data_IF_437265035909
#
_entry.id   IF_437265035909
#
_cell.length_a   1.000
_cell.length_b   1.000
_cell.length_c   1.000
_cell.angle_alpha   90.00
_cell.angle_beta   90.00
_cell.angle_gamma   90.00
#
_symmetry.space_group_name_H-M   'P 1'
#
loop_
_entity.id
_entity.type
_entity.pdbx_description
1 polymer ?
#
# COMPACT_ATOMS: atom_id res chain seq x y z
N UNK A 1 -16.85 13.44 -14.23
CA UNK A 1 -17.94 13.14 -14.67
C UNK A 1 -18.17 11.87 -15.21
N UNK A 2 -19.11 10.99 -14.54
CA UNK A 2 -19.39 9.38 -15.49
C UNK A 2 -20.14 9.76 -16.56
N UNK A 3 -20.07 9.32 -17.24
CA UNK A 3 -20.87 9.19 -18.98
C UNK A 3 -22.57 8.46 -18.23
N UNK A 4 -22.54 7.08 -17.21
CA UNK A 4 -23.46 6.44 -16.79
C UNK A 4 -23.63 6.88 -15.58
N UNK A 5 -24.23 7.80 -14.90
CA UNK A 5 -24.18 7.40 -13.53
C UNK A 5 -25.21 6.63 -12.67
N UNK A 6 -25.93 6.55 -13.64
CA UNK A 6 -26.95 5.67 -12.84
C UNK A 6 -26.52 4.18 -12.76
N UNK A 7 -25.83 3.71 -13.20
CA UNK A 7 -25.15 2.13 -13.51
C UNK A 7 -23.27 2.04 -12.79
N UNK A 8 -22.98 3.08 -12.56
CA UNK A 8 -21.59 2.85 -12.39
C UNK A 8 -21.51 4.07 -11.33
N UNK A 9 -20.78 3.82 -10.12
CA UNK A 9 -19.64 4.75 -9.28
C UNK A 9 -18.56 4.25 -9.21
N UNK A 10 -17.34 5.15 -7.92
CA UNK A 10 -16.29 4.72 -7.63
C UNK A 10 -16.35 3.80 -6.95
N UNK A 11 -15.14 3.04 -7.13
CA UNK A 11 -14.98 2.12 -5.62
C UNK A 11 -14.36 2.70 -4.78
N UNK A 12 -14.42 2.45 -3.57
CA UNK A 12 -13.45 2.88 -2.35
C UNK A 12 -12.02 2.77 -2.86
N UNK A 13 -11.53 4.31 -2.59
CA UNK A 13 -10.22 4.79 -3.02
C UNK A 13 -10.19 4.83 -4.46
N UNK A 14 -11.25 5.26 -5.21
CA UNK A 14 -11.07 4.90 -6.69
C UNK A 14 -10.60 6.11 -8.00
N UNK A 15 -9.89 7.72 -6.75
CA UNK A 15 -9.30 9.04 -7.21
C UNK A 15 -8.32 8.56 -7.74
N UNK A 16 -7.34 7.99 -6.29
CA UNK A 16 -5.89 7.39 -6.04
C UNK A 16 -6.02 6.36 -7.32
N UNK A 17 -7.40 6.05 -7.74
CA UNK A 17 -7.49 4.43 -8.60
C UNK A 17 -7.17 5.31 -10.44
N UNK A 18 -6.57 6.84 -10.36
CA UNK A 18 -6.34 7.18 -11.67
C UNK A 18 -4.74 7.36 -12.09
N UNK A 19 -3.94 7.16 -11.35
CA UNK A 19 -3.15 7.14 -11.61
C UNK A 19 -1.61 6.17 -11.81
N UNK A 20 -0.91 6.29 -13.28
CA UNK A 20 -0.29 4.64 -13.01
C UNK A 20 1.26 4.33 -12.60
N UNK A 21 1.74 6.18 -12.17
CA UNK A 21 3.01 6.12 -11.64
C UNK A 21 2.92 7.31 -11.09
N UNK A 22 3.02 7.97 -9.69
CA UNK A 22 3.86 9.36 -9.04
C UNK A 22 5.16 8.78 -8.42
N UNK A 23 6.17 9.94 -9.14
CA UNK A 23 7.18 10.00 -8.82
C UNK A 23 7.84 11.45 -7.88
N UNK A 24 8.96 11.32 -6.83
CA UNK A 24 9.07 12.34 -6.48
C UNK A 24 10.44 12.50 -7.19
N UNK A 25 10.99 13.97 -7.53
CA UNK A 25 11.96 14.00 -7.91
C UNK A 25 12.60 15.17 -7.39
N UNK A 26 14.11 15.60 -7.26
CA UNK A 26 14.41 16.69 -6.71
C UNK A 26 15.52 16.93 -7.65
N UNK A 27 15.52 18.10 -7.65
CA UNK A 27 16.63 18.55 -9.01
C UNK A 27 16.76 17.27 -10.82
N UNK A 28 15.64 17.12 -10.91
CA UNK A 28 15.76 16.24 -11.79
C UNK A 28 16.25 14.37 -11.69
N UNK A 29 16.31 14.54 -10.57
CA UNK A 29 16.70 13.36 -10.00
C UNK A 29 15.89 12.41 -9.09
N UNK A 30 15.46 11.65 -8.98
CA UNK A 30 14.06 10.51 -9.04
C UNK A 30 14.75 10.05 -7.03
N UNK A 31 13.78 10.44 -6.81
CA UNK A 31 14.26 9.92 -5.07
C UNK A 31 13.33 9.11 -4.83
N UNK A 32 11.84 8.83 -5.38
CA UNK A 32 11.17 7.85 -4.91
C UNK A 32 10.10 7.56 -6.07
N UNK A 33 9.52 6.24 -6.30
CA UNK A 33 8.94 6.23 -7.22
C UNK A 33 7.66 4.91 -6.51
N UNK A 34 6.02 5.09 -6.89
CA UNK A 34 5.20 4.37 -6.62
C UNK A 34 4.43 3.98 -7.84
N UNK A 35 4.45 2.42 -8.32
CA UNK A 35 3.75 1.57 -9.47
C UNK A 35 2.10 1.22 -8.62
N UNK A 36 1.62 0.47 -9.49
CA UNK A 36 0.45 -0.42 -9.11
C UNK A 36 -0.55 0.90 -7.86
N UNK A 37 -0.01 2.06 -7.86
CA UNK A 37 -0.23 3.03 -6.85
C UNK A 37 -1.68 2.50 -5.98
N UNK A 38 -2.97 1.79 -6.99
CA UNK A 38 -4.44 1.87 -5.96
C UNK A 38 -4.02 0.84 -4.95
N UNK A 39 -3.37 -0.43 -4.95
CA UNK A 39 -3.36 -1.32 -4.36
C UNK A 39 -2.45 -0.88 -2.99
N UNK A 40 -1.19 0.01 -3.18
CA UNK A 40 -0.15 0.08 -2.60
C UNK A 40 -1.03 1.51 -1.08
N UNK A 41 -1.85 2.41 -1.58
CA UNK A 41 -2.67 3.18 -0.55
C UNK A 41 -3.91 2.46 -0.04
N UNK A 42 -4.61 1.34 -0.88
CA UNK A 42 -5.31 0.80 -0.11
C UNK A 42 -4.81 0.20 1.24
N UNK A 43 -3.33 -0.83 0.96
CA UNK A 43 -2.77 -1.50 1.76
C UNK A 43 -2.45 -0.01 2.92
N UNK A 44 -1.50 0.76 2.79
CA UNK A 44 -1.27 2.15 3.14
C UNK A 44 -2.53 2.28 4.10
N UNK A 45 -3.27 2.35 3.45
CA UNK A 45 -4.89 3.19 4.81
C UNK A 45 -5.27 2.11 5.95
N UNK A 46 -5.13 0.74 5.25
CA UNK A 46 -5.35 -0.36 6.30
C UNK A 46 -4.47 -0.60 7.13
N UNK A 47 -3.08 -0.36 6.78
CA UNK A 47 -2.35 -0.30 7.95
C UNK A 47 -1.92 0.74 8.77
N UNK A 48 -2.34 1.78 8.31
CA UNK A 48 -1.31 2.91 8.77
C UNK A 48 -2.90 3.91 9.78
N UNK A 49 -3.79 3.64 8.79
CA UNK A 49 -5.30 3.94 9.34
C UNK A 49 -5.52 3.97 11.00
N UNK A 50 -6.56 5.00 10.97
CA UNK A 50 -7.34 5.15 12.61
C UNK A 50 -8.36 5.37 12.93
N UNK A 51 -9.11 4.90 12.90
CA UNK A 51 -10.89 5.32 13.62
C UNK A 51 -10.59 6.55 13.65
N UNK A 52 -9.83 7.08 14.42
CA UNK A 52 -10.04 8.92 14.30
C UNK A 52 -9.46 9.50 13.04
N UNK A 53 -9.34 8.71 12.37
CA UNK A 53 -9.11 9.70 10.54
C UNK A 53 -10.01 9.35 9.73
N UNK A 54 -11.07 8.64 10.13
CA UNK A 54 -11.78 8.09 9.26
C UNK A 54 -12.93 8.84 8.44
N UNK A 55 -13.30 10.15 9.30
CA UNK A 55 -14.11 10.95 8.19
C UNK A 55 -13.16 11.85 7.25
N UNK A 56 -11.78 11.96 7.61
CA UNK A 56 -10.75 12.52 7.06
C UNK A 56 -10.68 11.98 5.97
N UNK A 57 -11.19 11.15 5.71
CA UNK A 57 -10.59 10.07 4.14
C UNK A 57 -11.96 10.01 3.40
N UNK A 58 -13.06 10.71 3.38
CA UNK A 58 -14.33 10.54 2.49
C UNK A 58 -14.01 11.13 1.61
N UNK A 59 -12.93 12.44 1.77
CA UNK A 59 -12.53 13.41 0.83
C UNK A 59 -12.46 12.84 -0.17
N UNK A 60 -11.24 11.68 0.15
CA UNK A 60 -9.85 11.24 -0.66
C UNK A 60 -10.69 10.08 -1.22
N UNK A 61 -12.05 9.72 -1.47
CA UNK A 61 -13.00 8.22 -1.81
C UNK A 61 -12.86 7.32 -1.01
N UNK A 62 -12.47 7.11 0.46
CA UNK A 62 -12.82 6.29 1.17
C UNK A 62 -14.30 6.36 2.02
N UNK A 63 -14.97 5.05 1.94
CA UNK A 63 -15.97 5.17 2.80
C UNK A 63 -16.46 4.20 3.25
N UNK A 64 -15.70 3.59 4.43
CA UNK A 64 -15.43 2.54 4.82
C UNK A 64 -16.54 2.56 5.77
N UNK A 65 -17.66 2.95 6.25
CA UNK A 65 -19.10 3.10 7.27
C UNK A 65 -20.07 3.71 6.46
N UNK A 66 -19.66 5.09 6.11
CA UNK A 66 -20.85 5.88 5.33
C UNK A 66 -20.96 5.32 3.51
N UNK A 67 -21.61 4.47 3.36
CA UNK A 67 -22.24 4.21 1.66
C UNK A 67 -22.12 6.02 1.38
N UNK A 68 -21.32 6.58 1.44
CA UNK A 68 -21.82 7.95 1.05
C UNK A 68 -21.25 8.33 -0.65
N UNK A 69 -21.77 8.27 -1.54
CA UNK A 69 -21.80 8.82 -3.12
C UNK A 69 -20.79 9.47 -3.06
N UNK A 70 -19.71 9.28 -3.45
CA UNK A 70 -18.48 10.77 -3.72
C UNK A 70 -18.52 11.61 -5.07
N UNK A 71 -20.12 11.25 -5.67
CA UNK A 71 -20.45 12.16 -6.34
C UNK A 71 -21.87 12.09 -6.42
N UNK A 72 -22.35 13.67 -7.12
CA UNK A 72 -23.65 14.00 -6.56
C UNK A 72 -24.29 13.25 -8.08
N UNK A 73 -26.10 12.99 -7.92
CA UNK A 73 -26.99 12.46 -8.86
C UNK A 73 -26.85 12.81 -10.16
N UNK A 74 -25.94 13.81 -10.54
CA UNK A 74 -25.31 13.89 -11.97
C UNK A 74 -23.99 13.34 -12.62
N UNK A 75 -23.74 12.56 -11.52
CA UNK A 75 -22.24 11.76 -11.62
C UNK A 75 -20.56 12.91 -11.34
N UNK A 76 -20.88 13.79 -11.71
CA UNK A 76 -20.46 15.51 -10.77
C UNK A 76 -19.46 14.66 -9.51
N UNK A 77 -17.95 14.72 -9.46
CA UNK A 77 -17.16 14.33 -8.05
C UNK A 77 -16.24 15.97 -8.09
N UNK A 78 -15.76 15.56 -7.05
CA UNK A 78 -14.86 16.56 -6.44
C UNK A 78 -14.09 16.10 -5.49
N UNK A 79 -12.74 15.46 -5.69
CA UNK A 79 -11.63 14.70 -4.89
C UNK A 79 -10.40 15.68 -4.28
N UNK A 80 -9.92 15.90 -3.22
CA UNK A 80 -8.60 16.11 -2.91
C UNK A 80 -7.96 14.81 -2.55
N UNK A 81 -6.71 14.45 -2.87
CA UNK A 81 -6.20 13.29 -2.47
C UNK A 81 -4.80 13.55 -1.48
N UNK A 82 -4.46 14.08 -0.25
CA UNK A 82 -3.18 14.25 0.07
C UNK A 82 -2.17 13.22 -0.41
N UNK A 83 -1.22 13.89 -0.75
CA UNK A 83 -0.19 13.10 -1.43
C UNK A 83 0.21 12.22 0.24
N UNK A 84 -0.18 12.03 0.73
CA UNK A 84 0.15 10.89 1.74
C UNK A 84 -0.40 9.52 1.28
N UNK A 85 -1.28 9.66 0.80
CA UNK A 85 -2.69 8.89 0.51
C UNK A 85 -3.26 8.55 -0.92
N UNK A 86 -2.38 9.18 -2.07
CA UNK A 86 -3.17 8.90 -3.59
C UNK A 86 -2.63 7.34 -4.15
N UNK A 87 -3.30 6.70 -4.58
CA UNK A 87 -2.87 5.72 -5.10
C UNK A 87 -4.11 4.61 -6.53
N UNK A 88 -4.00 4.19 -8.05
CA UNK A 88 -4.76 3.01 -8.93
C UNK A 88 -5.42 1.89 -9.04
N UNK A 89 -6.92 2.25 -9.75
CA UNK A 89 -8.40 1.25 -10.37
C UNK A 89 -9.79 2.09 -10.28
N UNK A 90 -10.40 3.33 -10.86
CA UNK A 90 -11.56 3.97 -10.34
C UNK A 90 -12.55 3.51 -10.20
N UNK A 91 -13.10 2.78 -10.58
CA UNK A 91 -14.99 2.08 -10.44
C UNK A 91 -15.23 0.97 -10.04
N UNK A 92 -16.55 1.03 -9.67
CA UNK A 92 -17.33 -0.12 -9.77
C UNK A 92 -18.24 -0.21 -10.03
N UNK A 93 -19.31 -1.34 -10.01
CA UNK A 93 -20.59 -1.38 -10.48
C UNK A 93 -21.54 -0.60 -9.46
N UNK A 94 -22.58 -0.33 -9.46
CA UNK A 94 -24.22 -0.17 -8.74
C UNK A 94 -24.76 -1.91 -9.19
N UNK A 95 -25.04 -1.95 -7.41
CA UNK A 95 -26.02 -3.45 -7.66
C UNK A 95 -26.62 -3.92 -8.72
N UNK A 96 -26.71 -4.67 -9.39
CA UNK A 96 -27.44 -5.41 -10.32
C UNK A 96 -27.77 -4.45 -12.08
N UNK A 97 -26.40 -4.18 -11.94
CA UNK A 97 -26.06 -4.24 -13.45
C UNK A 97 -25.03 -4.62 -14.02
N UNK A 98 -25.01 -4.84 -15.38
CA UNK A 98 -24.30 -5.90 -16.02
C UNK A 98 -23.56 -5.02 -17.15
N UNK A 99 -22.82 -3.85 -16.83
CA UNK A 99 -22.06 -2.52 -18.10
C UNK A 99 -20.74 -2.80 -17.50
N UNK A 100 -20.01 -3.73 -18.64
CA UNK A 100 -18.46 -4.13 -18.93
C UNK A 100 -17.40 -2.72 -19.50
N UNK A 101 -18.30 -1.71 -19.43
CA UNK A 101 -17.15 -0.34 -19.85
C UNK A 101 -17.86 0.76 -19.01
N UNK A 102 -17.07 1.46 -18.63
CA UNK A 102 -17.73 3.13 -18.24
C UNK A 102 -16.58 4.37 -18.59
N UNK A 103 -17.02 5.50 -19.00
CA UNK A 103 -16.43 6.93 -19.37
C UNK A 103 -16.18 7.31 -18.11
N UNK A 104 -14.85 7.88 -17.37
CA UNK A 104 -14.56 8.98 -16.54
C UNK A 104 -13.87 10.18 -17.72
N UNK A 105 -14.78 11.09 -17.61
CA UNK A 105 -14.42 12.61 -18.13
C UNK A 105 -13.54 13.44 -16.67
N UNK A 106 -12.32 14.02 -16.55
CA UNK A 106 -11.38 14.80 -15.77
C UNK A 106 -11.55 16.15 -16.32
N UNK A 107 -12.08 17.09 -15.76
CA UNK A 107 -11.83 18.28 -16.15
C UNK A 107 -11.04 19.12 -15.64
N UNK A 108 -10.40 18.81 -14.50
CA UNK A 108 -9.44 19.77 -14.39
C UNK A 108 -8.37 18.57 -13.22
N UNK A 109 -7.12 18.96 -12.92
CA UNK A 109 -6.23 18.10 -12.31
C UNK A 109 -5.63 19.13 -11.60
N UNK A 110 -4.86 19.82 -10.33
CA UNK A 110 -4.36 20.81 -9.76
C UNK A 110 -3.44 20.22 -8.37
N UNK A 111 -1.81 20.44 -8.47
CA UNK A 111 -1.39 20.15 -7.35
C UNK A 111 -1.24 21.23 -6.63
N UNK A 112 -1.21 20.88 -5.20
CA UNK A 112 -1.48 21.87 -3.86
C UNK A 112 -0.13 21.23 -3.55
N UNK A 113 1.18 21.97 -3.18
CA UNK A 113 1.91 21.84 -2.77
C UNK A 113 2.34 22.66 -1.31
N UNK A 114 2.33 22.79 -0.18
CA UNK A 114 2.48 23.72 0.67
C UNK A 114 3.72 24.21 0.71
N UNK A 115 4.06 25.26 0.61
CA UNK A 115 5.17 26.10 0.94
C UNK A 115 5.37 26.92 1.65
N UNK A 116 6.85 25.75 2.37
CA UNK A 116 7.45 26.17 3.54
C UNK A 116 8.58 27.50 3.74
N UNK A 117 8.05 28.26 4.43
CA UNK A 117 9.61 29.51 4.14
C UNK A 117 9.87 29.37 5.74
N UNK A 118 11.17 29.35 5.92
CA UNK A 118 11.97 29.43 7.12
C UNK A 118 12.27 30.93 7.18
N UNK A 119 12.34 31.25 8.50
CA UNK A 119 12.69 32.64 8.91
C UNK A 119 13.73 33.10 8.30
N UNK A 120 14.67 34.48 8.11
CA UNK A 120 15.42 35.08 7.45
C UNK A 120 16.59 34.82 8.38
N UNK A 121 16.76 34.65 9.74
CA UNK A 121 17.93 33.76 10.11
C UNK A 121 17.84 32.73 9.84
N UNK A 122 16.99 31.43 9.94
CA UNK A 122 17.22 30.45 9.62
C UNK A 122 17.77 30.08 7.97
N UNK A 123 16.78 30.95 6.99
CA UNK A 123 17.57 30.94 6.02
C UNK A 123 18.95 30.97 5.32
N UNK A 124 19.13 32.34 6.48
CA UNK A 124 21.11 32.68 6.50
C UNK A 124 21.73 31.42 6.87
N UNK A 125 21.44 30.42 7.15
CA UNK A 125 22.09 29.33 7.42
C UNK A 125 22.08 28.46 6.53
N UNK A 126 20.77 27.83 6.47
CA UNK A 126 20.63 27.21 5.43
C UNK A 126 22.06 27.70 3.94
N UNK A 127 21.02 28.79 3.52
CA UNK A 127 22.01 29.03 2.24
C UNK A 127 23.06 29.22 2.67
N UNK A 128 23.85 29.26 3.68
CA UNK A 128 25.50 28.71 3.94
C UNK A 128 25.75 27.44 3.95
N UNK A 129 24.92 26.91 4.09
CA UNK A 129 25.36 25.34 3.92
C UNK A 129 25.07 24.77 2.63
N UNK A 130 24.34 25.01 1.80
CA UNK A 130 24.00 24.94 0.49
C UNK A 130 25.50 25.96 -0.69
N UNK A 131 26.07 27.14 -0.03
CA UNK A 131 27.16 27.46 -0.45
C UNK A 131 28.24 27.02 -0.52
N UNK A 132 28.58 26.04 0.73
CA UNK A 132 29.58 24.86 1.12
C UNK A 132 29.38 23.79 0.27
N UNK A 133 28.09 23.42 -0.42
CA UNK A 133 28.32 22.22 -1.36
C UNK A 133 27.80 21.01 -0.48
N UNK A 134 27.50 20.87 0.28
CA UNK A 134 27.52 20.06 1.15
C UNK A 134 26.73 18.82 1.01
N UNK A 135 27.08 17.78 0.86
CA UNK A 135 26.00 16.84 0.73
C UNK A 135 24.86 16.71 1.99
N UNK A 136 23.81 16.92 1.69
CA UNK A 136 22.45 16.86 2.61
C UNK A 136 22.06 15.04 2.35
N UNK A 137 22.37 14.09 3.44
CA UNK A 137 21.56 12.68 3.54
C UNK A 137 20.15 12.90 3.90
N UNK A 138 19.40 12.56 3.22
CA UNK A 138 17.78 12.66 3.45
C UNK A 138 17.23 11.09 3.71
N UNK A 139 17.34 10.40 5.03
CA UNK A 139 16.72 9.39 5.05
C UNK A 139 15.17 9.11 5.10
N UNK A 140 14.84 7.97 4.97
CA UNK A 140 12.81 8.19 4.56
C UNK A 140 12.83 6.98 4.67
N UNK A 141 11.65 6.09 4.97
CA UNK A 141 11.12 5.18 4.46
C UNK A 141 10.47 4.98 3.32
N UNK A 142 10.77 4.12 2.39
CA UNK A 142 10.42 3.64 1.14
C UNK A 142 9.82 2.56 0.91
N UNK A 143 8.56 2.50 0.16
CA UNK A 143 7.72 1.55 0.44
C UNK A 143 7.70 1.15 -1.67
N UNK A 144 8.04 -0.21 -1.74
CA UNK A 144 7.98 -1.17 -2.89
C UNK A 144 6.63 -2.34 -3.00
N UNK A 145 5.99 -1.83 -4.16
CA UNK A 145 4.84 -2.73 -3.90
C UNK A 145 5.42 -3.80 -5.43
N UNK A 146 5.57 -5.02 -5.52
CA UNK A 146 5.42 -6.12 -6.37
C UNK A 146 4.11 -6.70 -6.74
N UNK A 147 3.61 -6.72 -7.92
CA UNK A 147 2.42 -7.55 -8.15
C UNK A 147 2.91 -8.96 -8.80
N UNK A 148 2.29 -10.25 -8.49
CA UNK A 148 1.83 -11.08 -8.61
C UNK A 148 0.78 -11.51 -9.80
N UNK A 149 0.26 -11.02 -11.24
CA UNK A 149 -0.63 -11.07 -11.51
C UNK A 149 -1.94 -12.01 -11.55
N UNK A 150 -0.91 -13.33 -12.08
CA UNK A 150 -2.17 -14.68 -12.02
C UNK A 150 -0.90 -15.60 -10.94
N UNK A 151 -1.56 -16.24 -9.78
CA UNK A 151 -0.48 -17.03 -9.43
C UNK A 151 -0.92 -18.75 -10.09
N UNK A 152 0.04 -19.11 -9.65
CA UNK A 152 0.01 -20.79 -10.12
C UNK A 152 -1.03 -21.35 -9.95
N UNK A 153 -1.50 -22.67 -11.01
CA UNK A 153 -2.90 -23.21 -10.33
C UNK A 153 -2.11 -24.49 -9.09
N UNK A 154 -2.11 -23.93 -8.15
CA UNK A 154 -1.18 -24.59 -7.24
C UNK A 154 -1.94 -24.27 -5.43
N UNK A 155 -1.69 -25.25 -4.88
CA UNK A 155 -2.13 -25.08 -3.17
C UNK A 155 -0.96 -24.25 -2.53
N UNK A 156 0.63 -24.55 -2.99
CA UNK A 156 1.59 -23.69 -2.74
C UNK A 156 2.15 -23.12 -4.05
N UNK A 157 2.72 -21.62 -3.20
CA UNK A 157 3.13 -21.34 -4.31
C UNK A 157 4.59 -20.51 -3.54
N UNK A 158 5.63 -19.97 -4.69
CA UNK A 158 7.01 -19.68 -4.62
C UNK A 158 6.89 -18.84 -5.21
N UNK A 159 7.06 -17.52 -4.41
CA UNK A 159 7.96 -16.09 -5.04
C UNK A 159 8.96 -15.67 -4.70
N UNK A 160 10.34 -15.25 -5.87
CA UNK A 160 11.09 -14.84 -5.25
C UNK A 160 10.83 -13.04 -5.87
N UNK A 161 11.03 -12.03 -4.92
CA UNK A 161 11.30 -11.14 -5.27
C UNK A 161 12.97 -10.51 -5.66
N UNK A 162 13.06 -9.66 -6.49
CA UNK A 162 14.11 -8.83 -6.51
C UNK A 162 14.46 -7.59 -5.79
N UNK A 163 15.20 -8.09 -4.77
CA UNK A 163 15.12 -6.31 -3.68
C UNK A 163 16.89 -5.59 -4.48
N UNK A 164 16.70 -4.42 -4.24
CA UNK A 164 17.97 -3.44 -4.89
C UNK A 164 18.72 -2.69 -3.41
N UNK A 165 19.70 -4.07 -3.65
CA UNK A 165 20.60 -4.01 -2.93
C UNK A 165 20.84 -4.08 -1.20
N UNK A 166 22.03 -4.29 -0.87
CA UNK A 166 22.24 -4.31 0.93
C UNK A 166 21.97 -2.83 1.85
N UNK A 167 21.38 -1.81 0.93
CA UNK A 167 21.48 -0.67 1.80
C UNK A 167 19.83 -0.35 2.38
N UNK A 168 19.16 -1.19 1.42
CA UNK A 168 17.28 -1.18 1.59
C UNK A 168 16.72 -2.73 2.15
N UNK A 169 17.43 -3.08 3.23
CA UNK A 169 17.01 -4.03 3.75
C UNK A 169 15.41 -4.28 4.30
N UNK A 170 14.38 -5.17 4.03
CA UNK A 170 13.13 -4.70 4.43
C UNK A 170 12.94 -4.73 5.84
N UNK A 171 12.10 -3.81 6.12
CA UNK A 171 11.95 -4.23 7.46
C UNK A 171 10.02 -4.52 8.10
N UNK A 172 9.44 -4.63 6.98
CA UNK A 172 8.33 -4.69 7.01
C UNK A 172 7.81 -6.09 5.54
N UNK A 173 7.10 -6.64 5.70
CA UNK A 173 6.46 -7.08 4.52
C UNK A 173 5.48 -7.82 4.67
N UNK A 174 4.53 -6.46 3.75
CA UNK A 174 3.08 -6.66 4.03
C UNK A 174 2.51 -7.69 2.71
N UNK A 175 1.50 -8.70 2.37
CA UNK A 175 1.41 -10.05 1.68
C UNK A 175 -0.18 -9.40 1.54
N UNK A 176 -0.55 -9.77 0.01
CA UNK A 176 -1.96 -9.70 0.01
C UNK A 176 -2.57 -10.60 -1.01
N UNK A 177 -3.83 -11.10 -0.92
CA UNK A 177 -4.49 -11.85 -2.42
C UNK A 177 -5.85 -11.07 -2.69
N UNK A 178 -5.86 -11.30 -4.03
CA UNK A 178 -7.17 -10.81 -4.54
C UNK A 178 -7.70 -11.28 -5.57
N UNK A 179 -9.10 -11.87 -5.38
CA UNK A 179 -9.17 -12.55 -6.71
C UNK A 179 -10.14 -11.78 -7.54
N UNK A 180 -9.75 -11.35 -8.32
CA UNK A 180 -11.17 -11.38 -9.73
C UNK A 180 -10.35 -9.82 -9.95
N UNK A 181 -9.55 -9.37 -9.69
CA UNK A 181 -9.24 -8.09 -9.48
C UNK A 181 -9.86 -7.57 -11.09
N UNK A 182 -9.38 -8.45 -12.26
CA UNK A 182 -10.02 -7.54 -13.31
C UNK A 182 -11.94 -7.43 -13.87
N UNK A 183 -12.79 -7.58 -12.60
CA UNK A 183 -13.84 -7.55 -12.53
C UNK A 183 -14.63 -6.33 -11.98
N UNK A 184 -15.09 -5.81 -12.67
CA UNK A 184 -15.98 -4.06 -12.79
C UNK A 184 -16.50 -4.20 -11.10
N UNK A 185 -17.35 -5.53 -10.85
CA UNK A 185 -18.26 -6.23 -9.75
C UNK A 185 -17.59 -6.24 -8.11
N UNK A 186 -16.43 -6.30 -8.71
CA UNK A 186 -15.28 -6.20 -7.31
C UNK A 186 -14.72 -4.93 -7.06
N UNK A 187 -14.66 -4.81 -5.62
CA UNK A 187 -13.80 -3.54 -4.92
C UNK A 187 -12.73 -3.49 -5.25
N UNK A 188 -12.17 -3.15 -5.66
CA UNK A 188 -10.46 -3.22 -6.07
C UNK A 188 -9.80 -2.93 -4.71
N UNK A 189 -10.18 -2.07 -3.67
CA UNK A 189 -10.04 -1.71 -2.41
C UNK A 189 -9.82 -2.88 -1.71
N UNK A 190 -10.38 -3.90 -1.79
CA UNK A 190 -10.52 -5.10 -0.76
C UNK A 190 -9.64 -6.48 -1.18
N UNK A 191 -9.37 -6.81 -0.20
CA UNK A 191 -8.63 -7.85 -0.34
C UNK A 191 -8.83 -9.20 0.48
N UNK A 192 -8.76 -10.92 -0.24
CA UNK A 192 -9.82 -11.53 0.14
C UNK A 192 -7.97 -12.92 0.57
N UNK A 193 -8.96 -13.75 1.82
CA UNK A 193 -8.07 -14.57 2.55
C UNK A 193 -7.43 -15.37 1.80
N UNK A 194 -8.25 -15.87 0.62
CA UNK A 194 -8.01 -17.26 -0.31
C UNK A 194 -7.72 -18.38 0.08
N UNK A 195 -8.54 -18.70 1.56
CA UNK A 195 -8.27 -19.75 2.12
C UNK A 195 -6.84 -20.30 2.69
N UNK A 196 -6.39 -19.18 2.72
CA UNK A 196 -4.34 -19.23 3.41
C UNK A 196 -4.66 -20.08 4.64
N UNK A 197 -3.95 -21.33 4.49
CA UNK A 197 -3.08 -21.84 5.88
C UNK A 197 -2.17 -21.71 6.22
N UNK A 198 -0.95 -21.21 5.40
CA UNK A 198 0.50 -20.64 6.13
C UNK A 198 0.59 -19.91 5.09
N UNK A 199 2.08 -19.17 5.21
CA UNK A 199 2.48 -17.67 4.66
C UNK A 199 3.96 -18.03 5.16
N UNK A 200 4.51 -17.86 4.61
CA UNK A 200 6.30 -17.70 5.12
C UNK A 200 7.12 -16.74 4.17
N UNK A 201 8.02 -15.78 4.77
CA UNK A 201 8.80 -15.10 3.97
C UNK A 201 10.24 -15.96 4.27
N UNK A 202 11.53 -15.86 3.30
CA UNK A 202 12.38 -16.25 3.76
C UNK A 202 13.43 -14.84 3.10
N UNK A 203 14.26 -14.27 4.30
CA UNK A 203 15.53 -13.99 4.15
C UNK A 203 16.47 -14.25 3.95
N UNK A 204 17.41 -14.53 3.02
CA UNK A 204 18.94 -14.99 3.05
C UNK A 204 18.19 -16.55 3.17
N UNK A 205 17.59 -16.75 3.02
CA UNK A 205 16.94 -18.54 3.76
C UNK A 205 16.44 -18.41 5.15
N UNK A 206 16.52 -17.51 5.63
CA UNK A 206 16.17 -17.40 6.97
C UNK A 206 14.40 -17.02 6.91
N UNK A 207 13.88 -18.40 7.98
CA UNK A 207 12.14 -17.98 7.78
C UNK A 207 11.38 -17.00 8.73
N UNK A 208 10.57 -16.26 8.16
CA UNK A 208 9.69 -15.47 9.03
C UNK A 208 8.47 -15.54 8.81
N UNK A 209 7.37 -15.38 9.97
CA UNK A 209 7.53 -16.24 10.99
C UNK A 209 8.63 -17.61 11.20
N UNK A 210 8.69 -18.17 11.79
CA UNK A 210 9.81 -19.38 12.15
C UNK A 210 8.84 -20.63 12.38
N UNK A 211 7.51 -20.22 13.33
CA UNK A 211 6.67 -21.52 13.29
C UNK A 211 5.52 -21.03 12.08
N UNK A 212 4.59 -22.17 11.97
CA UNK A 212 3.64 -21.75 10.88
C UNK A 212 2.51 -21.27 11.62
N UNK A 213 1.95 -20.03 10.95
CA UNK A 213 0.67 -19.94 10.52
C UNK A 213 -0.48 -20.33 11.28
N UNK A 214 -1.11 -21.76 10.61
CA UNK A 214 -1.71 -22.90 11.17
C UNK A 214 -3.31 -22.54 10.68
N UNK A 215 -3.20 -21.34 9.74
CA UNK A 215 -4.63 -21.09 9.52
C UNK A 215 -5.52 -21.47 8.95
N UNK A 216 -6.87 -21.53 9.67
CA UNK A 216 -8.15 -22.27 9.13
C UNK A 216 -9.56 -21.13 9.37
N UNK A 217 -9.85 -20.41 8.30
CA UNK A 217 -10.58 -19.42 8.11
C UNK A 217 -12.47 -19.74 8.46
N UNK A 218 -12.48 -21.05 8.03
CA UNK A 218 -13.30 -22.25 8.29
C UNK A 218 -13.95 -22.47 9.58
N UNK A 219 -12.62 -22.61 10.51
CA UNK A 219 -12.68 -22.74 11.79
C UNK A 219 -13.03 -21.19 12.66
N UNK A 220 -12.70 -20.53 12.07
CA UNK A 220 -12.23 -19.39 12.67
C UNK A 220 -11.32 -18.80 13.05
N UNK A 221 -10.05 -19.69 12.91
CA UNK A 221 -8.77 -19.75 13.14
C UNK A 221 -7.52 -18.88 12.73
N UNK A 222 -8.05 -17.41 12.78
CA UNK A 222 -7.11 -16.54 12.05
C UNK A 222 -6.81 -15.10 13.23
N UNK A 223 -7.07 -15.54 14.57
CA UNK A 223 -6.19 -14.50 15.20
C UNK A 223 -4.62 -14.24 15.59
N UNK A 224 -4.50 -15.21 15.37
CA UNK A 224 -2.59 -14.90 14.74
C UNK A 224 -2.02 -13.39 13.74
N UNK A 225 -3.40 -13.98 12.85
CA UNK A 225 -3.04 -13.15 11.53
C UNK A 225 -3.61 -11.66 12.18
N UNK A 226 -4.56 -11.78 12.51
CA UNK A 226 -5.01 -10.00 13.34
C UNK A 226 -4.10 -9.96 14.13
N UNK A 227 -3.48 -10.43 15.20
CA UNK A 227 -2.27 -10.04 16.36
C UNK A 227 -1.28 -9.16 14.98
N UNK A 228 -0.55 -9.77 14.31
CA UNK A 228 0.25 -9.30 13.50
C UNK A 228 0.03 -7.89 12.71
N UNK A 229 -1.64 -7.70 12.32
CA UNK A 229 -2.25 -6.55 11.48
C UNK A 229 -2.12 -5.36 12.84
N UNK A 230 -2.40 -5.67 13.62
CA UNK A 230 -2.75 -5.15 14.86
C UNK A 230 -1.51 -4.07 15.42
N UNK A 231 -0.40 -4.89 15.91
CA UNK A 231 1.09 -4.77 16.47
C UNK A 231 2.24 -3.94 15.13
N UNK A 232 1.56 -4.02 13.88
CA UNK A 232 2.27 -3.24 12.96
C UNK A 232 2.58 -1.78 13.42
N UNK A 233 1.26 -1.27 13.46
CA UNK A 233 1.36 0.24 14.25
C UNK A 233 2.38 0.86 15.38
N UNK A 234 2.54 -0.25 16.11
CA UNK A 234 3.54 0.26 17.38
C UNK A 234 4.65 0.02 16.96
N UNK A 235 5.24 -1.10 16.04
CA UNK A 235 6.48 -1.88 15.80
C UNK A 235 6.82 -0.42 14.80
N UNK A 236 6.20 -0.20 13.58
CA UNK A 236 6.50 0.89 12.62
C UNK A 236 6.72 2.16 13.32
N UNK A 237 5.69 3.11 13.91
CA UNK A 237 6.08 4.39 14.87
C UNK A 237 6.78 3.88 15.87
N UNK A 238 7.22 3.08 16.06
CA UNK A 238 8.00 2.76 18.29
C UNK A 238 6.79 3.52 19.31
N UNK A 239 5.42 3.16 19.02
CA UNK A 239 4.75 3.92 20.00
C UNK A 239 3.83 3.01 20.64
N UNK A 240 3.60 2.89 22.00
CA UNK A 240 2.75 1.70 22.57
C UNK A 240 1.29 2.40 22.30
N UNK A 241 0.61 2.29 21.20
CA UNK A 241 -0.34 2.63 20.77
C UNK A 241 -0.99 1.70 19.67
N UNK A 242 -2.05 0.88 19.85
CA UNK A 242 -2.70 0.21 19.20
C UNK A 242 -3.77 0.70 18.66
N UNK A 243 -4.28 1.24 17.33
CA UNK A 243 -5.28 1.82 16.83
C UNK A 243 -5.41 1.75 15.54
N UNK A 244 -6.13 0.31 15.43
CA UNK A 244 -6.13 -0.29 14.15
C UNK A 244 -7.57 0.10 13.82
N UNK A 245 -7.41 0.82 12.17
CA UNK A 245 -9.11 0.81 11.58
C UNK A 245 -10.08 -0.03 11.25
N UNK A 246 -9.49 -1.45 11.09
CA UNK A 246 -10.38 -2.51 11.09
C UNK A 246 -10.49 -3.48 12.60
N UNK A 247 -11.83 -3.71 13.02
CA UNK A 247 -12.07 -4.76 13.95
C UNK A 247 -12.09 -6.24 13.38
N UNK A 248 -11.82 -7.11 14.24
CA UNK A 248 -11.22 -8.65 13.25
C UNK A 248 -12.35 -9.11 12.64
N UNK A 249 -13.56 -8.67 12.78
CA UNK A 249 -14.54 -8.78 11.57
C UNK A 249 -15.05 -8.18 10.38
N UNK A 250 -14.50 -7.09 10.14
CA UNK A 250 -13.87 -6.18 9.21
C UNK A 250 -13.09 -6.17 8.35
N UNK A 251 -11.80 -7.13 9.09
CA UNK A 251 -10.48 -7.14 8.84
C UNK A 251 -10.96 -8.48 7.92
N UNK A 252 -11.20 -9.91 8.56
CA UNK A 252 -11.34 -10.55 7.62
C UNK A 252 -12.16 -10.60 6.10
N UNK A 253 -13.41 -9.73 6.39
CA UNK A 253 -14.01 -9.58 4.96
C UNK A 253 -13.33 -8.92 4.06
N UNK A 254 -12.53 -7.56 4.93
CA UNK A 254 -11.98 -6.04 3.81
C UNK A 254 -10.72 -6.44 2.98
N UNK A 255 -9.87 -7.10 4.75
CA UNK A 255 -8.18 -6.98 4.48
C UNK A 255 -8.05 -7.57 4.94
N UNK A 256 -7.99 -9.35 4.52
CA UNK A 256 -7.00 -9.97 5.54
C UNK A 256 -5.69 -10.11 5.66
N UNK A 257 -4.80 -8.95 6.21
CA UNK A 257 -3.58 -8.48 5.98
C UNK A 257 -2.30 -9.27 6.44
N UNK A 258 -1.57 -9.90 5.65
CA UNK A 258 -0.09 -10.34 6.34
C UNK A 258 0.54 -9.58 6.50
N UNK A 259 0.97 -9.09 7.86
CA UNK A 259 2.16 -8.17 8.01
C UNK A 259 3.31 -9.24 8.86
N UNK A 260 4.46 -9.67 8.09
CA UNK A 260 5.62 -10.08 8.62
C UNK A 260 6.28 -8.78 8.87
N UNK A 261 6.59 -8.75 10.28
CA UNK A 261 7.99 -8.08 10.83
C UNK A 261 9.06 -8.67 11.05
N UNK A 262 10.18 -7.98 10.10
CA UNK A 262 11.56 -8.32 10.32
C UNK A 262 12.47 -6.89 10.43
N UNK A 263 11.47 -6.22 11.66
CA UNK A 263 12.87 -5.10 11.55
C UNK A 263 13.61 -5.36 12.74
N UNK A 264 13.48 -6.46 13.13
CA UNK A 264 14.85 -6.73 14.27
C UNK A 264 15.51 -8.18 14.10
N UNK A 265 15.30 -7.99 12.52
CA UNK A 265 16.21 -8.99 12.17
C UNK A 265 17.99 -9.03 11.97
N UNK A 266 18.77 -9.86 12.30
CA UNK A 266 19.90 -9.64 12.83
C UNK A 266 20.74 -8.73 11.78
N UNK A 267 21.94 -8.38 11.73
CA UNK A 267 22.79 -7.11 11.31
C UNK A 267 24.16 -7.69 10.58
N UNK A 268 24.33 -9.50 10.62
CA UNK A 268 25.27 -9.80 10.34
C UNK A 268 25.49 -9.71 8.93
N UNK A 269 26.77 -8.98 8.86
CA UNK A 269 26.81 -8.21 7.70
C UNK A 269 27.50 -9.26 6.07
N UNK A 270 27.11 -10.10 5.89
CA UNK A 270 27.85 -11.21 4.84
C UNK A 270 26.76 -10.86 3.69
N UNK A 271 25.61 -10.54 3.37
CA UNK A 271 25.15 -10.43 1.87
C UNK A 271 25.15 -9.16 1.00
N UNK A 272 25.49 -9.02 0.17
CA UNK A 272 25.33 -8.32 -0.21
C UNK A 272 23.98 -7.57 -1.13
N UNK A 273 23.20 -8.31 -1.27
CA UNK A 273 21.76 -8.01 -1.61
C UNK A 273 21.20 -9.03 -0.71
N UNK A 274 19.34 -8.77 -0.52
CA UNK A 274 18.49 -9.45 0.62
C UNK A 274 17.99 -10.24 -0.48
N UNK A 275 17.83 -11.41 -0.58
CA UNK A 275 17.19 -11.79 -1.62
C UNK A 275 15.76 -12.46 -0.50
N UNK A 276 14.42 -12.33 -1.05
CA UNK A 276 13.47 -11.93 -0.19
C UNK A 276 12.45 -13.30 -1.48
N UNK A 277 12.69 -14.12 -0.56
CA UNK A 277 11.23 -15.46 -1.16
C UNK A 277 10.31 -16.00 -0.15
N UNK A 278 9.27 -15.40 -1.13
CA UNK A 278 7.48 -15.77 -0.58
C UNK A 278 7.21 -17.18 -0.69
N UNK A 279 6.65 -17.81 0.44
CA UNK A 279 5.91 -19.50 0.43
C UNK A 279 4.76 -18.69 1.08
N UNK A 280 3.29 -19.12 0.09
CA UNK A 280 2.05 -19.35 0.23
C UNK A 280 1.50 -19.81 0.30
N UNK A 281 1.07 -20.64 0.99
CA UNK A 281 -0.35 -22.03 1.27
C UNK A 281 -1.47 -21.55 1.59
N UNK A 282 -2.26 -22.54 0.42
CA UNK A 282 -3.65 -22.50 0.95
C UNK A 282 -4.27 -23.79 0.65
N UNK A 283 -5.39 -23.73 1.51
CA UNK A 283 -5.70 -24.89 1.44
C UNK A 283 -6.87 -25.51 0.31
N UNK A 284 -7.17 -25.04 -1.07
CA UNK A 284 -7.48 -24.74 -2.08
C UNK A 284 -6.62 -24.25 -3.03
N UNK A 285 -7.00 -24.48 -4.31
CA UNK A 285 -5.88 -24.17 -5.59
C UNK A 285 -6.05 -22.53 -5.90
N UNK A 286 -5.01 -21.47 -5.86
CA UNK A 286 -4.76 -20.00 -5.68
C UNK A 286 -5.18 -19.73 -7.55
N UNK A 287 -6.07 -20.48 -8.30
CA UNK A 287 -6.07 -20.21 -9.62
C UNK A 287 -7.16 -18.43 -9.85
N UNK A 288 -6.43 -17.96 -10.63
CA UNK A 288 -7.39 -16.31 -10.75
C UNK A 288 -6.97 -15.64 -9.82
N UNK A 289 -6.08 -15.75 -8.43
CA UNK A 289 -5.98 -15.16 -7.36
C UNK A 289 -4.84 -14.24 -7.81
N UNK A 290 -4.82 -12.69 -7.97
CA UNK A 290 -3.71 -11.65 -7.82
C UNK A 290 -2.67 -11.87 -6.60
N UNK A 291 -1.73 -11.93 -6.50
CA UNK A 291 -0.88 -11.54 -5.39
C UNK A 291 -0.26 -10.47 -5.42
N UNK A 292 -0.41 -9.47 -3.77
CA UNK A 292 0.85 -8.31 -3.83
C UNK A 292 1.63 -8.60 -2.63
N UNK A 293 2.96 -7.94 -2.47
CA UNK A 293 3.34 -7.58 -1.90
C UNK A 293 4.23 -6.47 -1.67
N UNK A 294 4.09 -5.66 -0.38
CA UNK A 294 4.67 -4.27 0.37
C UNK A 294 5.77 -4.50 0.93
N UNK A 295 7.06 -4.36 -0.14
CA UNK A 295 7.96 -4.28 1.22
C UNK A 295 7.98 -2.67 1.57
N UNK A 296 8.55 -2.64 3.00
CA UNK A 296 8.94 -1.25 3.63
C UNK A 296 10.08 -1.39 3.90
N UNK A 297 11.21 -0.50 3.55
CA UNK A 297 12.46 -0.58 3.95
C UNK A 297 12.69 0.83 3.85
N UNK A 298 14.07 1.09 5.01
CA UNK A 298 14.93 2.31 4.98
C UNK A 298 15.74 2.99 4.08
N UNK A 299 15.43 4.04 3.01
CA UNK A 299 16.88 4.72 1.88
C UNK A 299 17.31 5.92 2.65
N UNK A 300 18.39 6.04 2.27
CA UNK A 300 19.00 7.16 2.11
C UNK A 300 18.95 7.77 0.99
N UNK A 301 18.86 9.06 0.44
CA UNK A 301 19.39 9.48 -0.72
C UNK A 301 20.13 11.20 -0.34
N UNK A 302 20.73 11.16 -1.28
CA UNK A 302 22.46 11.55 -0.99
C UNK A 302 21.51 12.94 -1.95
N UNK A 303 21.74 14.06 -1.47
CA UNK A 303 21.20 15.63 -2.23
C UNK A 303 22.57 16.24 -2.25
N UNK A 304 23.19 16.84 -3.30
CA UNK A 304 24.05 17.54 -3.65
C UNK A 304 23.52 19.17 -4.22
N UNK A 305 23.75 20.29 -2.88
CA UNK A 305 22.89 21.47 -4.01
C UNK A 305 23.93 21.52 -5.47
N UNK A 306 23.11 22.13 -6.26
CA UNK A 306 23.58 22.90 -7.45
C UNK A 306 24.17 21.52 -8.40
N UNK A 307 24.71 20.67 -7.98
CA UNK A 307 24.70 19.79 -9.09
C UNK A 307 23.63 19.38 -10.00
N UNK A 308 23.79 19.42 -11.61
CA UNK A 308 22.74 19.01 -12.78
C UNK A 308 22.94 17.74 -12.89
#
# INVERSE_FOLDING_TARGET
>A
MFSEPDKVKLSNNGYSYLFEQIRLEINGIEINSTRVLGITSSLKEYLFGTPDNYDCYEHSGWNFKNATQSANDKGEFSACIPLKYCDLNALSLKSGINTTTAKVTLNKIVWKVPHITVDDVERLKLLKLIEKEKSLFIPFRSFETYEYPELEIAKKVVWNLKTASKLEKPRFIIIELQKGKNKLEKDCSRFDHCNLTNVRVFLNSIAYPYDNLNLDFTKNNFSLLYDMYISFQESYYEKSIWNPILSPSTFLSNAPIIVIDTSKQNDSATASAVDVQLEIEASETLTGVTAYCLLIHDRIVEYVPFTR
#
